data_IF_672196151111
#
_entry.id   IF_672196151111
#
_cell.length_a   1.000
_cell.length_b   1.000
_cell.length_c   1.000
_cell.angle_alpha   90.00
_cell.angle_beta   90.00
_cell.angle_gamma   90.00
#
_symmetry.space_group_name_H-M   'P 1'
#
loop_
_entity.id
_entity.type
_entity.pdbx_description
1 polymer ?
#
# COMPACT_ATOMS: atom_id res chain seq x y z
N UNK A 1 42.28 60.75 -19.35
CA UNK A 1 42.05 59.30 -18.57
C UNK A 1 40.99 58.94 -19.41
N UNK A 2 41.61 57.85 -19.69
CA UNK A 2 40.28 56.63 -20.60
C UNK A 2 39.63 56.06 -20.19
N UNK A 3 38.58 55.80 -19.49
CA UNK A 3 37.61 55.17 -18.81
C UNK A 3 37.35 53.65 -20.23
N UNK A 4 37.96 52.57 -20.01
CA UNK A 4 37.58 51.26 -21.26
C UNK A 4 36.44 50.85 -20.22
N UNK A 5 35.42 51.23 -21.75
CA UNK A 5 33.81 50.69 -21.67
C UNK A 5 34.16 48.79 -20.96
N UNK A 6 33.72 48.54 -20.22
CA UNK A 6 34.03 47.12 -19.75
C UNK A 6 32.76 46.44 -20.05
N UNK A 7 32.98 45.57 -21.69
CA UNK A 7 31.86 44.88 -22.39
C UNK A 7 31.13 43.73 -21.41
N UNK A 8 30.10 44.18 -21.61
CA UNK A 8 29.19 43.00 -20.87
C UNK A 8 29.24 41.49 -21.75
N UNK A 9 29.81 40.33 -21.22
CA UNK A 9 29.38 39.81 -21.55
C UNK A 9 28.16 38.71 -21.63
N UNK A 10 27.22 38.95 -22.22
CA UNK A 10 26.15 38.72 -22.26
C UNK A 10 25.69 37.18 -22.23
N UNK A 11 26.89 36.38 -22.66
CA UNK A 11 26.94 34.93 -23.00
C UNK A 11 27.18 34.45 -21.31
N UNK A 12 28.02 34.81 -20.99
CA UNK A 12 28.21 34.82 -19.41
C UNK A 12 26.76 35.07 -18.58
N UNK A 13 26.17 36.00 -18.50
CA UNK A 13 24.96 36.28 -17.90
C UNK A 13 23.77 35.30 -17.78
N UNK A 14 23.65 34.81 -19.49
CA UNK A 14 23.00 33.74 -19.61
C UNK A 14 22.81 32.65 -19.11
N UNK A 15 24.39 32.11 -19.49
CA UNK A 15 24.46 30.88 -18.71
C UNK A 15 24.16 30.76 -17.25
N UNK A 16 24.59 32.15 -16.70
CA UNK A 16 24.87 32.29 -15.04
C UNK A 16 23.35 31.96 -14.69
N UNK A 17 21.91 32.73 -15.55
CA UNK A 17 20.89 32.82 -15.03
C UNK A 17 20.23 31.42 -15.31
N UNK A 18 21.30 30.57 -16.67
CA UNK A 18 20.40 29.32 -16.79
C UNK A 18 20.40 28.22 -15.78
N UNK A 19 21.87 28.44 -14.62
CA UNK A 19 22.39 27.22 -13.75
C UNK A 19 21.81 27.80 -12.51
N UNK A 20 21.13 29.27 -12.53
CA UNK A 20 20.15 29.42 -11.21
C UNK A 20 18.99 29.09 -11.07
N UNK A 21 18.54 29.28 -12.85
CA UNK A 21 17.36 28.57 -12.42
C UNK A 21 17.19 27.40 -12.55
N UNK A 22 17.80 26.66 -12.82
CA UNK A 22 18.38 24.74 -12.70
C UNK A 22 18.33 24.59 -11.53
N UNK A 23 19.19 25.46 -10.74
CA UNK A 23 19.01 25.16 -8.98
C UNK A 23 17.75 25.89 -8.59
N UNK A 24 17.31 26.37 -8.47
CA UNK A 24 16.04 27.04 -8.15
C UNK A 24 14.59 25.81 -7.96
N UNK A 25 14.85 24.86 -9.41
CA UNK A 25 13.78 24.48 -9.95
C UNK A 25 14.29 23.52 -9.54
N UNK A 26 15.35 22.53 -8.93
CA UNK A 26 15.75 21.32 -8.66
C UNK A 26 15.16 21.45 -6.93
N UNK A 27 16.13 22.74 -6.41
CA UNK A 27 15.22 22.79 -5.10
C UNK A 27 13.85 22.55 -4.89
N UNK A 28 13.10 23.30 -5.67
CA UNK A 28 11.57 23.32 -5.35
C UNK A 28 11.24 22.11 -5.87
N UNK A 29 11.46 20.95 -6.64
CA UNK A 29 11.22 19.76 -6.78
C UNK A 29 11.33 18.85 -5.49
N UNK A 30 12.58 18.90 -4.84
CA UNK A 30 13.06 18.64 -3.05
C UNK A 30 12.41 18.79 -2.49
N UNK A 31 11.79 20.11 -2.22
CA UNK A 31 11.09 20.77 -1.37
C UNK A 31 9.80 20.06 -1.44
N UNK A 32 9.29 20.50 -2.62
CA UNK A 32 7.68 19.37 -3.00
C UNK A 32 8.09 17.97 -2.42
N UNK A 33 8.89 17.32 -3.10
CA UNK A 33 9.19 15.96 -2.83
C UNK A 33 9.35 15.33 -1.71
N UNK A 34 9.64 16.14 -0.40
CA UNK A 34 9.81 16.07 1.13
C UNK A 34 8.26 16.80 1.67
N UNK A 35 7.60 17.56 1.29
CA UNK A 35 6.39 18.14 1.87
C UNK A 35 5.43 16.75 1.48
N UNK A 36 5.71 16.10 0.29
CA UNK A 36 4.73 14.64 0.03
C UNK A 36 5.12 13.77 0.82
N UNK A 37 6.47 13.69 1.64
CA UNK A 37 6.42 12.45 2.69
C UNK A 37 6.02 12.72 3.52
N UNK A 38 5.86 14.33 4.19
CA UNK A 38 6.15 14.66 5.86
C UNK A 38 3.93 14.63 5.37
N UNK A 39 3.31 14.75 4.37
CA UNK A 39 1.46 14.46 4.49
C UNK A 39 1.29 12.71 4.50
N UNK A 40 2.11 12.46 4.09
CA UNK A 40 2.29 10.67 4.16
C UNK A 40 1.53 10.46 5.51
N UNK A 41 1.88 10.83 6.53
CA UNK A 41 1.87 10.41 7.78
C UNK A 41 3.38 9.48 8.10
N UNK A 42 3.04 8.98 9.50
CA UNK A 42 4.28 7.82 10.35
C UNK A 42 4.31 6.71 9.47
N UNK A 43 4.97 5.95 8.25
CA UNK A 43 5.23 4.19 8.16
C UNK A 43 5.25 3.52 9.18
N UNK A 44 4.47 2.55 9.39
CA UNK A 44 4.84 1.29 10.26
C UNK A 44 6.41 1.15 10.53
N UNK A 45 6.84 0.49 11.59
CA UNK A 45 8.42 0.32 11.99
C UNK A 45 8.68 -0.90 12.09
N UNK A 46 7.41 -1.95 12.11
CA UNK A 46 8.20 -3.48 12.15
C UNK A 46 8.96 -4.15 10.60
N UNK A 47 10.11 -5.08 11.06
CA UNK A 47 11.10 -5.96 10.02
C UNK A 47 10.16 -6.31 9.27
N UNK A 48 8.54 -6.81 9.05
CA UNK A 48 7.82 -7.40 8.45
C UNK A 48 6.59 -6.07 7.23
N UNK A 49 7.28 -5.25 7.58
CA UNK A 49 6.74 -3.88 6.45
C UNK A 49 7.66 -3.42 6.06
N UNK A 50 7.84 -3.10 4.54
CA UNK A 50 8.15 -2.35 3.90
C UNK A 50 7.93 -1.41 3.35
N UNK A 51 8.38 -0.06 4.19
CA UNK A 51 7.54 1.49 4.58
C UNK A 51 7.91 1.99 3.14
N UNK A 52 8.64 1.71 2.16
CA UNK A 52 8.44 2.04 0.64
C UNK A 52 7.44 1.47 -0.03
N UNK A 53 7.46 0.77 -0.54
CA UNK A 53 6.25 -0.43 -1.42
C UNK A 53 4.67 -0.85 -0.46
N UNK A 54 4.87 -0.25 1.66
CA UNK A 54 3.61 -0.33 1.90
C UNK A 54 3.40 -2.14 1.94
N UNK A 55 4.14 -2.87 1.80
CA UNK A 55 3.94 -3.91 1.60
C UNK A 55 4.04 -4.57 3.14
N UNK A 56 3.21 -5.79 3.56
CA UNK A 56 3.03 -6.69 4.51
C UNK A 56 3.87 -7.95 4.06
N UNK A 57 4.85 -8.41 4.24
CA UNK A 57 5.64 -9.29 3.98
C UNK A 57 5.33 -10.43 4.81
N UNK A 58 4.85 -11.83 4.74
CA UNK A 58 4.38 -13.02 4.94
C UNK A 58 5.06 -14.48 4.04
N UNK A 59 6.23 -14.70 5.00
CA UNK A 59 6.69 -15.60 4.36
C UNK A 59 8.17 -15.39 4.14
N UNK A 60 9.23 -16.62 3.48
CA UNK A 60 10.26 -16.18 3.18
C UNK A 60 10.86 -16.63 1.48
N UNK A 61 10.33 -16.75 0.73
CA UNK A 61 10.18 -17.67 -0.45
C UNK A 61 10.94 -16.88 -1.56
N UNK A 62 11.52 -17.45 -2.40
CA UNK A 62 12.42 -16.34 -3.24
C UNK A 62 11.38 -15.53 -4.29
N UNK A 63 10.31 -16.10 -4.60
CA UNK A 63 9.10 -15.75 -5.74
C UNK A 63 8.09 -14.98 -4.89
N UNK A 64 7.70 -13.83 -5.15
CA UNK A 64 7.25 -12.85 -4.58
C UNK A 64 5.36 -12.86 -5.02
N UNK A 65 4.42 -12.70 -4.25
CA UNK A 65 2.84 -12.26 -4.41
C UNK A 65 2.66 -11.62 -4.01
N UNK A 66 2.39 -9.77 -5.01
CA UNK A 66 1.84 -8.82 -4.40
C UNK A 66 0.25 -8.68 -4.40
N UNK A 67 -0.61 -8.56 -3.47
CA UNK A 67 -1.77 -8.52 -3.44
C UNK A 67 -2.12 -7.06 -2.97
N UNK A 68 -2.59 -6.12 -3.57
CA UNK A 68 -3.40 -4.91 -3.56
C UNK A 68 -4.81 -4.96 -3.39
N UNK A 69 -5.01 -5.15 -1.92
CA UNK A 69 -6.45 -5.28 -1.33
C UNK A 69 -7.06 -4.30 -1.03
N UNK A 70 -8.47 -4.33 -1.06
CA UNK A 70 -9.67 -2.84 -0.04
C UNK A 70 -10.58 -3.84 0.54
N UNK A 71 -10.82 -3.56 2.21
CA UNK A 71 -11.36 -4.47 2.57
C UNK A 71 -12.86 -4.31 2.91
N UNK A 72 -13.12 -3.29 2.01
CA UNK A 72 -14.53 -3.08 1.21
C UNK A 72 -14.98 -4.07 0.14
N UNK A 73 -14.23 -4.46 -0.58
CA UNK A 73 -14.09 -4.87 -1.88
C UNK A 73 -15.03 -6.36 -1.93
N UNK A 74 -15.96 -6.28 -2.54
CA UNK A 74 -16.41 -7.77 -2.05
C UNK A 74 -15.80 -8.69 -3.74
N UNK A 75 -15.17 -8.23 -4.45
CA UNK A 75 -14.01 -9.05 -5.64
C UNK A 75 -13.03 -9.19 -4.64
N UNK A 76 -11.95 -8.48 -4.04
CA UNK A 76 -10.84 -9.04 -2.94
C UNK A 76 -11.82 -10.60 -1.96
N UNK A 77 -12.53 -10.02 -1.41
CA UNK A 77 -13.39 -11.18 -0.45
C UNK A 77 -14.01 -12.68 -1.12
N UNK A 78 -13.98 -12.69 -2.74
CA UNK A 78 -14.27 -13.35 -3.79
C UNK A 78 -12.76 -13.75 -3.74
N UNK A 79 -11.76 -13.35 -4.14
CA UNK A 79 -10.36 -13.32 -4.42
C UNK A 79 -9.77 -14.50 -3.48
N UNK A 80 -9.79 -13.94 -1.64
CA UNK A 80 -9.11 -14.43 -0.61
C UNK A 80 -9.81 -15.74 -0.17
N UNK A 81 -11.40 -15.94 -0.51
CA UNK A 81 -12.46 -17.06 -0.75
C UNK A 81 -11.70 -18.31 -1.93
N UNK A 82 -11.48 -17.57 -2.83
CA UNK A 82 -10.99 -18.92 -4.09
C UNK A 82 -9.61 -19.53 -3.84
N UNK A 83 -8.54 -18.37 -3.15
CA UNK A 83 -7.10 -18.69 -3.34
C UNK A 83 -6.35 -18.42 -2.45
N UNK A 84 -7.05 -17.80 -1.26
CA UNK A 84 -5.99 -17.92 0.19
C UNK A 84 -5.56 -19.35 0.60
N UNK A 85 -6.73 -20.11 0.87
CA UNK A 85 -5.69 -21.42 1.03
C UNK A 85 -4.77 -22.02 0.41
N UNK A 86 -4.78 -21.32 -0.94
CA UNK A 86 -3.41 -22.41 -2.03
C UNK A 86 -2.43 -21.00 -1.90
N UNK A 87 -2.50 -19.84 -1.57
CA UNK A 87 -1.61 -18.89 -1.21
C UNK A 87 -1.04 -19.39 0.12
N UNK A 88 -1.57 -19.65 1.02
CA UNK A 88 -1.26 -19.64 2.21
C UNK A 88 -0.22 -20.92 2.31
N UNK A 89 -0.54 -22.07 1.64
CA UNK A 89 -0.05 -23.53 1.02
C UNK A 89 1.39 -23.26 0.67
N UNK A 90 1.49 -21.97 -0.18
CA UNK A 90 2.51 -21.41 -1.38
C UNK A 90 3.75 -21.00 0.01
N UNK A 91 3.33 -20.11 1.21
CA UNK A 91 4.20 -18.96 2.24
C UNK A 91 4.37 -20.09 3.49
N UNK A 92 3.50 -21.33 3.76
CA UNK A 92 4.13 -22.53 4.49
C UNK A 92 5.01 -23.72 3.92
N UNK A 93 5.21 -23.68 2.58
CA UNK A 93 6.24 -24.79 2.21
C UNK A 93 7.47 -23.63 1.30
N UNK A 94 7.82 -22.24 2.05
CA UNK A 94 8.88 -21.41 1.72
C UNK A 94 8.95 -20.70 0.21
N UNK A 95 7.86 -21.33 -0.94
CA UNK A 95 7.81 -21.18 -2.17
C UNK A 95 7.50 -19.60 -2.27
N UNK A 96 6.58 -19.18 -1.50
CA UNK A 96 6.66 -17.23 -2.17
C UNK A 96 7.07 -16.87 -0.48
N UNK A 97 7.18 -15.29 -1.13
CA UNK A 97 6.60 -14.34 0.32
C UNK A 97 5.66 -13.78 -0.57
N UNK A 98 4.46 -13.53 0.45
CA UNK A 98 3.59 -12.85 -0.05
C UNK A 98 3.48 -11.46 0.66
N UNK A 99 3.43 -10.63 -0.54
CA UNK A 99 3.36 -8.91 -0.03
C UNK A 99 2.02 -8.78 -0.26
N UNK A 100 1.40 -7.93 1.34
CA UNK A 100 -0.31 -7.58 1.50
C UNK A 100 0.13 -6.36 1.18
N UNK A 101 -0.73 -5.85 0.08
CA UNK A 101 -0.58 -3.84 0.25
C UNK A 101 -2.74 -3.97 0.31
N UNK A 102 -2.54 -3.46 1.79
CA UNK A 102 -3.78 -2.74 1.97
C UNK A 102 -3.95 -1.22 1.43
N UNK A 103 -4.97 -1.00 0.63
CA UNK A 103 -5.13 0.16 -0.28
C UNK A 103 -6.66 0.84 0.07
N UNK A 104 -6.93 1.65 -0.11
CA UNK A 104 -8.47 2.70 0.29
C UNK A 104 -9.05 3.12 -0.89
N UNK A 105 -9.60 2.50 -1.71
CA UNK A 105 -10.06 2.90 -3.36
C UNK A 105 -11.39 3.18 -2.77
N UNK A 106 -12.19 2.49 -1.96
CA UNK A 106 -13.46 2.72 -2.14
C UNK A 106 -14.05 3.06 -0.72
N UNK A 107 -13.42 4.19 -0.33
CA UNK A 107 -13.89 4.73 0.72
C UNK A 107 -14.93 5.71 0.65
N UNK A 108 -14.89 6.19 -0.78
CA UNK A 108 -16.31 6.79 -1.26
C UNK A 108 -17.83 5.95 -1.01
N UNK A 109 -17.46 4.53 -0.96
CA UNK A 109 -18.98 3.36 -0.68
C UNK A 109 -18.93 3.29 0.51
N UNK A 110 -18.21 4.30 1.76
CA UNK A 110 -18.96 3.76 3.13
C UNK A 110 -19.76 5.25 3.88
N UNK A 111 -19.77 5.55 3.24
CA UNK A 111 -20.77 6.90 3.25
C UNK A 111 -20.50 7.71 4.34
N UNK A 112 -19.34 7.66 3.89
CA UNK A 112 -18.11 9.16 4.60
C UNK A 112 -17.64 8.36 6.25
N UNK A 113 -17.37 7.50 6.37
CA UNK A 113 -16.67 6.85 7.71
C UNK A 113 -15.25 6.50 6.98
N UNK A 114 -15.12 6.38 5.77
CA UNK A 114 -13.69 5.74 5.17
C UNK A 114 -13.41 4.53 5.77
N UNK A 115 -14.20 3.76 5.73
CA UNK A 115 -13.91 2.76 6.30
C UNK A 115 -12.84 1.60 5.53
N UNK A 116 -12.38 1.36 4.10
CA UNK A 116 -11.59 1.49 3.45
C UNK A 116 -10.06 1.74 4.04
N UNK A 117 -9.84 3.25 4.37
CA UNK A 117 -8.60 3.56 5.03
C UNK A 117 -8.64 3.27 6.49
N UNK A 118 -9.88 2.89 7.18
CA UNK A 118 -9.56 2.67 8.85
C UNK A 118 -9.37 0.97 8.82
N UNK A 119 -9.86 0.08 8.18
CA UNK A 119 -9.41 -1.01 7.58
C UNK A 119 -8.37 -1.53 7.65
N UNK A 120 -7.32 -0.62 6.76
CA UNK A 120 -5.98 -0.85 6.69
C UNK A 120 -4.97 -0.12 7.47
N UNK A 121 -5.48 0.83 8.08
CA UNK A 121 -4.69 1.12 9.00
C UNK A 121 -4.65 0.30 10.06
N UNK A 122 -5.73 -0.34 10.52
CA UNK A 122 -6.08 -1.53 11.56
C UNK A 122 -5.04 -2.39 11.22
N UNK A 123 -4.91 -3.17 9.82
CA UNK A 123 -4.31 -4.18 9.20
C UNK A 123 -2.72 -3.57 9.24
N UNK A 124 -2.20 -2.45 9.18
CA UNK A 124 -0.85 -1.62 9.74
C UNK A 124 -1.08 -1.88 11.16
N UNK A 125 -1.48 -1.71 11.80
CA UNK A 125 -1.56 -1.82 13.54
C UNK A 125 -1.56 -3.42 14.01
N UNK A 126 -1.90 -3.93 13.58
CA UNK A 126 -1.78 -5.57 13.83
C UNK A 126 -0.73 -5.67 13.06
N UNK A 127 -0.42 -5.60 11.89
CA UNK A 127 1.00 -6.52 11.10
C UNK A 127 2.09 -5.57 12.13
N UNK A 128 2.45 -4.23 12.76
CA UNK A 128 3.08 -3.82 13.46
C UNK A 128 3.39 -4.73 15.15
N UNK A 129 2.02 -4.55 15.59
CA UNK A 129 1.96 -5.31 16.70
C UNK A 129 2.36 -7.26 17.23
N UNK A 130 1.83 -7.47 16.47
CA UNK A 130 1.36 -8.69 15.96
C UNK A 130 1.45 -9.25 14.55
N UNK A 131 2.92 -9.51 13.87
CA UNK A 131 3.30 -9.73 12.60
C UNK A 131 2.47 -11.08 11.85
N UNK A 132 2.97 -12.37 13.25
CA UNK A 132 2.45 -13.56 12.41
C UNK A 132 0.56 -13.74 12.33
N UNK A 133 -0.01 -12.49 13.10
CA UNK A 133 -1.50 -12.42 13.18
C UNK A 133 -2.16 -11.86 11.92
N UNK A 134 -1.07 -11.05 11.03
CA UNK A 134 -1.57 -10.46 10.49
C UNK A 134 -2.72 -11.15 9.51
N UNK A 135 -2.00 -12.55 8.57
CA UNK A 135 -2.69 -13.20 7.74
C UNK A 135 -4.08 -13.43 8.64
N UNK A 136 -4.49 -14.13 9.83
CA UNK A 136 -5.68 -14.43 10.01
C UNK A 136 -6.64 -13.36 10.44
N UNK A 137 -5.68 -11.76 10.70
CA UNK A 137 -6.71 -10.71 11.24
C UNK A 137 -7.52 -9.94 9.48
N UNK A 138 -6.55 -10.53 8.61
CA UNK A 138 -6.63 -9.97 7.41
C UNK A 138 -7.85 -10.91 6.64
N UNK A 139 -7.93 -12.26 6.97
CA UNK A 139 -8.92 -13.12 6.61
C UNK A 139 -10.08 -13.09 7.67
N UNK A 140 -10.10 -13.15 9.02
CA UNK A 140 -10.92 -12.65 9.64
C UNK A 140 -11.90 -11.27 9.52
N UNK A 141 -11.44 -10.22 8.82
CA UNK A 141 -11.92 -9.02 8.18
C UNK A 141 -12.59 -9.55 7.10
N UNK A 142 -12.20 -10.41 5.88
CA UNK A 142 -12.83 -10.74 5.00
C UNK A 142 -14.05 -11.55 5.20
N UNK A 143 -14.25 -12.48 6.40
CA UNK A 143 -15.48 -13.19 7.06
C UNK A 143 -16.38 -12.41 7.48
N UNK A 144 -16.22 -11.03 8.31
CA UNK A 144 -16.74 -10.33 8.49
C UNK A 144 -16.95 -8.79 7.77
N UNK A 145 -16.99 -9.14 6.05
CA UNK A 145 -16.74 -8.01 5.35
C UNK A 145 -18.13 -7.31 5.58
N UNK A 146 -18.39 -6.02 5.63
CA UNK A 146 -19.01 -5.31 5.20
C UNK A 146 -19.60 -5.05 4.54
N UNK A 147 -21.30 -4.87 4.04
CA UNK A 147 -21.51 -4.60 2.58
C UNK A 147 -20.83 -3.54 1.65
N UNK A 148 -20.45 -3.61 0.65
CA UNK A 148 -20.28 -2.24 -0.09
C UNK A 148 -21.58 -1.14 0.11
N UNK A 149 -21.09 0.00 0.15
CA UNK A 149 -22.31 1.04 0.30
C UNK A 149 -22.76 1.04 1.72
N UNK A 150 -22.40 0.47 2.61
CA UNK A 150 -22.36 0.61 4.00
C UNK A 150 -21.28 1.76 4.61
N UNK A 151 -22.07 1.48 6.44
CA UNK A 151 -20.68 2.51 6.88
C UNK A 151 -19.70 1.32 7.47
N UNK A 152 -19.47 0.46 6.78
CA UNK A 152 -18.33 -0.44 7.12
C UNK A 152 -18.50 -0.74 8.63
N UNK A 153 -17.53 -1.82 9.06
CA UNK A 153 -17.19 -1.94 10.61
C UNK A 153 -16.67 -0.58 11.43
N UNK A 154 -17.31 -0.64 12.70
CA UNK A 154 -16.42 0.37 13.75
C UNK A 154 -15.09 -0.07 14.13
N UNK A 155 -14.34 1.39 14.48
CA UNK A 155 -13.13 0.99 14.89
C UNK A 155 -13.19 -0.33 16.34
N UNK A 156 -14.08 0.19 16.97
CA UNK A 156 -14.22 -0.94 18.30
C UNK A 156 -14.26 -2.37 17.68
N UNK A 157 -15.25 -2.68 16.60
CA UNK A 157 -15.11 -3.64 15.59
C UNK A 157 -13.98 -4.41 15.30
N UNK A 158 -13.24 -2.96 14.85
CA UNK A 158 -12.03 -3.51 14.40
C UNK A 158 -10.69 -4.28 15.13
N UNK A 159 -11.03 -3.91 16.42
CA UNK A 159 -10.33 -3.52 17.68
C UNK A 159 -10.66 -5.23 18.51
N UNK A 160 -12.09 -5.65 18.21
CA UNK A 160 -12.25 -6.75 18.36
C UNK A 160 -11.87 -8.46 17.99
N UNK A 161 -11.64 -7.84 15.91
CA UNK A 161 -11.11 -8.94 15.40
C UNK A 161 -9.75 -8.69 15.52
N UNK A 162 -9.09 -7.44 15.40
CA UNK A 162 -7.86 -8.14 15.94
C UNK A 162 -7.20 -8.71 17.32
N UNK A 163 -8.45 -8.33 18.41
CA UNK A 163 -7.96 -9.05 19.81
C UNK A 163 -8.37 -10.77 19.54
N UNK A 164 -9.15 -10.81 18.99
CA UNK A 164 -9.63 -12.76 18.68
C UNK A 164 -8.47 -13.46 17.64
N UNK A 165 -7.83 -12.65 17.32
CA UNK A 165 -6.63 -13.04 16.28
C UNK A 165 -5.32 -12.90 16.74
N UNK A 166 -5.47 -12.95 18.65
CA UNK A 166 -3.84 -12.54 19.36
C UNK A 166 -3.52 -11.53 19.26
N UNK A 167 -3.96 -10.54 18.46
CA UNK A 167 -3.35 -9.06 18.25
C UNK A 167 -3.61 -7.92 19.42
N UNK A 168 -3.23 -8.22 20.41
CA UNK A 168 -3.69 -7.21 21.57
C UNK A 168 -3.40 -5.81 21.53
N UNK A 169 -3.40 -5.02 21.93
CA UNK A 169 -2.73 -3.05 22.06
C UNK A 169 -2.75 -2.71 21.11
N UNK A 170 -3.59 -3.08 20.19
CA UNK A 170 -3.22 -2.21 18.65
C UNK A 170 -5.10 -0.69 18.73
N UNK A 171 -5.47 -0.91 19.99
CA UNK A 171 -6.51 -0.02 20.44
C UNK A 171 -5.73 1.43 20.31
N UNK A 172 -5.00 1.71 20.28
CA UNK A 172 -4.62 3.24 20.32
C UNK A 172 -4.20 3.80 18.72
N UNK A 173 -3.50 3.15 18.20
CA UNK A 173 -3.22 2.60 16.61
C UNK A 173 -4.28 2.98 16.20
N UNK A 174 -5.45 1.70 16.26
CA UNK A 174 -6.85 1.73 15.08
C UNK A 174 -7.13 3.22 15.76
N UNK A 175 -8.12 3.35 17.24
CA UNK A 175 -8.34 4.99 17.16
C UNK A 175 -8.36 6.15 16.54
N UNK A 176 -6.70 6.09 16.76
CA UNK A 176 -5.90 7.28 16.23
C UNK A 176 -5.64 7.45 14.94
N UNK A 177 -6.25 6.49 14.38
CA UNK A 177 -5.85 6.23 12.98
C UNK A 177 -4.32 6.64 12.39
N UNK A 178 -3.02 6.06 12.88
CA UNK A 178 -1.86 6.45 13.26
C UNK A 178 -1.10 6.13 11.69
N UNK A 179 -1.67 5.25 11.09
CA UNK A 179 -1.50 4.49 9.12
C UNK A 179 -2.15 5.66 8.29
N UNK A 180 -3.26 6.00 8.55
CA UNK A 180 -4.17 6.38 7.83
C UNK A 180 -3.75 7.65 6.67
N UNK A 181 -2.38 8.50 6.65
CA UNK A 181 -1.74 9.05 5.76
C UNK A 181 -0.79 7.83 4.82
N UNK A 182 -0.23 7.16 5.62
CA UNK A 182 0.63 6.41 4.91
C UNK A 182 -0.32 5.05 4.40
N UNK A 183 -1.93 4.96 4.16
CA UNK A 183 -2.40 4.14 3.86
C UNK A 183 -2.95 4.91 2.60
N UNK A 184 -3.02 6.02 2.52
CA UNK A 184 -3.21 6.97 1.33
C UNK A 184 -2.19 7.29 0.34
N UNK A 185 -1.20 7.51 0.81
CA UNK A 185 0.59 7.58 0.14
C UNK A 185 0.40 6.18 -0.98
N UNK A 186 0.14 4.95 0.25
CA UNK A 186 0.34 3.60 -0.84
C UNK A 186 -0.92 3.68 -1.58
N UNK A 187 -1.82 4.08 -1.39
CA UNK A 187 -2.97 4.03 -2.37
C UNK A 187 -2.67 4.77 -3.36
N UNK A 188 -2.34 5.77 -3.55
CA UNK A 188 -1.46 6.41 -4.70
C UNK A 188 -0.69 5.73 -5.45
N UNK A 189 0.47 4.82 -5.04
CA UNK A 189 1.11 3.94 -5.47
C UNK A 189 0.47 2.98 -5.64
N UNK A 190 -0.87 2.29 -5.98
CA UNK A 190 -1.29 1.31 -6.49
C UNK A 190 -0.83 1.18 -7.79
N UNK A 191 -0.28 0.03 -8.49
CA UNK A 191 0.26 0.51 -9.86
C UNK A 191 -1.22 -0.32 -10.92
N UNK A 192 -1.15 0.71 -12.35
CA UNK A 192 -2.31 0.88 -12.63
C UNK A 192 -2.30 -0.89 -13.58
N UNK A 193 -3.47 -1.20 -13.67
CA UNK A 193 -3.24 -2.07 -14.83
C UNK A 193 -2.74 -1.92 -16.45
N UNK A 194 -1.79 -2.94 -16.50
CA UNK A 194 -1.04 -2.21 -17.96
C UNK A 194 -2.25 -2.28 -19.50
N UNK A 195 -3.51 -3.25 -19.09
CA UNK A 195 -4.39 -3.33 -20.55
C UNK A 195 -5.30 -2.10 -20.14
N UNK A 196 -5.48 -1.57 -19.11
CA UNK A 196 -6.85 -0.74 -18.42
C UNK A 196 -6.20 0.69 -18.24
N UNK A 197 -5.13 0.71 -17.86
CA UNK A 197 -5.02 2.26 -17.38
C UNK A 197 -5.77 2.38 -15.79
N UNK A 198 -6.00 1.36 -15.44
CA UNK A 198 -6.77 1.97 -14.24
C UNK A 198 -6.84 0.97 -12.84
N UNK A 199 -6.30 1.64 -11.99
CA UNK A 199 -6.19 1.28 -10.55
C UNK A 199 -7.56 0.33 -10.17
N UNK A 200 -6.99 -0.94 -9.89
CA UNK A 200 -8.58 -1.85 -9.53
C UNK A 200 -7.94 -2.39 -8.46
N UNK A 201 -9.15 -3.57 -7.81
CA UNK A 201 -8.60 -4.11 -6.52
C UNK A 201 -9.52 -5.43 -6.70
N UNK A 202 -8.91 -6.66 -6.85
CA UNK A 202 -7.76 -6.96 -6.39
C UNK A 202 -6.56 -6.61 -7.23
N UNK A 203 -5.44 -6.16 -7.19
CA UNK A 203 -4.83 -5.95 -8.42
C UNK A 203 -3.69 -7.42 -7.46
N UNK A 204 -2.97 -8.16 -8.54
CA UNK A 204 -2.27 -9.13 -8.22
C UNK A 204 -0.83 -9.16 -8.86
N UNK A 205 0.07 -9.25 -8.16
CA UNK A 205 1.52 -9.26 -9.23
C UNK A 205 2.12 -10.74 -8.59
N UNK A 206 2.88 -11.46 -9.84
CA UNK A 206 3.29 -12.36 -9.59
C UNK A 206 4.95 -11.78 -10.36
N UNK A 207 6.03 -11.86 -9.02
CA UNK A 207 7.20 -11.33 -9.21
C UNK A 207 7.51 -10.23 -9.69
N UNK A 208 6.71 -9.26 -9.74
CA UNK A 208 6.50 -7.55 -10.16
C UNK A 208 5.59 -7.42 -11.42
N UNK A 209 5.05 -9.19 -12.33
CA UNK A 209 4.19 -9.04 -13.94
C UNK A 209 2.95 -9.00 -13.16
N UNK A 210 1.93 -8.54 -13.79
CA UNK A 210 0.56 -8.99 -13.41
C UNK A 210 0.05 -9.96 -13.74
N UNK A 211 -0.81 -10.85 -12.64
CA UNK A 211 -1.73 -11.66 -13.09
C UNK A 211 -2.48 -11.66 -13.21
N UNK A 212 -3.44 -12.12 -14.24
CA UNK A 212 -4.54 -11.96 -14.73
C UNK A 212 -5.12 -13.66 -14.20
N UNK A 213 -6.24 -12.73 -13.04
CA UNK A 213 -6.70 -14.15 -12.38
C UNK A 213 -8.16 -14.64 -13.28
N UNK A 214 -8.09 -16.08 -13.23
CA UNK A 214 -8.99 -16.82 -14.50
C UNK A 214 -10.18 -17.40 -13.61
N UNK A 215 -9.81 -17.03 -12.06
CA UNK A 215 -10.50 -17.71 -11.16
C UNK A 215 -10.08 -18.84 -10.79
N UNK A 216 -10.04 -19.48 -11.13
CA UNK A 216 -8.89 -20.87 -10.87
C UNK A 216 -7.21 -20.48 -10.45
N UNK A 217 -7.27 -21.20 -8.82
CA UNK A 217 -5.68 -21.20 -8.32
C UNK A 217 -5.07 -21.83 -8.72
N UNK A 218 -5.13 -23.07 -9.29
CA UNK A 218 -4.11 -24.40 -10.08
C UNK A 218 -3.65 -23.84 -11.39
N UNK A 219 -4.70 -23.01 -12.02
CA UNK A 219 -3.88 -22.26 -13.26
C UNK A 219 -3.21 -21.24 -12.93
N UNK A 220 -3.95 -20.27 -12.41
CA UNK A 220 -3.53 -19.29 -12.30
C UNK A 220 -1.93 -19.22 -11.16
N UNK A 221 -1.43 -19.95 -10.04
CA UNK A 221 -0.78 -19.99 -9.45
C UNK A 221 0.39 -21.57 -10.06
N UNK A 222 0.02 -21.82 -11.18
CA UNK A 222 1.08 -22.75 -11.84
C UNK A 222 2.17 -22.10 -11.91
N UNK A 223 2.58 -21.15 -12.20
CA UNK A 223 3.86 -20.59 -12.52
C UNK A 223 4.84 -20.35 -11.48
N UNK A 224 4.46 -20.98 -10.11
CA UNK A 224 4.88 -20.89 -8.68
C UNK A 224 5.60 -21.49 -8.49
N UNK A 225 4.96 -22.97 -8.92
CA UNK A 225 5.12 -24.62 -8.74
C UNK A 225 5.91 -25.57 -9.75
N UNK A 226 6.37 -24.54 -10.61
CA UNK A 226 7.07 -25.49 -11.53
C UNK A 226 8.64 -25.11 -11.47
#
# INVERSE_FOLDING_TARGET
>A
MATAARKVNWFAILVSVAVVLALVVTAAIVVWSNNQSDDAGPAPQAASINAETGAIEVGTGEQTLDTYIDFMCPICNQFEQAYGESIQGLVDDGTITLNIHPIAILDRFSQGTEYSTRAANAMYCVAETAPDAAVSFMQTLYANQPAEGSTGLTDAQLIEIAGSVGAEGVDACVTEQRYSGFVSSMTEKTPPNPETGRVGTPTVLLNGEFLNLTGDPAVDLAPLTS
#
